data_IF_395719331091
#
_entry.id   IF_395719331091
#
_cell.length_a   1.000
_cell.length_b   1.000
_cell.length_c   1.000
_cell.angle_alpha   90.00
_cell.angle_beta   90.00
_cell.angle_gamma   90.00
#
_symmetry.space_group_name_H-M   'P 1'
#
loop_
_entity.id
_entity.type
_entity.pdbx_description
1 polymer ?
#
# COMPACT_ATOMS: atom_id res chain seq x y z
N UNK A 1 -4.36 70.47 31.05
CA UNK A 1 -3.00 69.46 30.60
C UNK A 1 -4.32 67.81 30.86
N UNK A 2 -5.37 67.65 31.37
CA UNK A 2 -5.86 66.07 31.64
C UNK A 2 -6.64 65.97 30.45
N UNK A 3 -7.05 66.85 29.77
CA UNK A 3 -7.94 66.73 28.68
C UNK A 3 -7.17 66.35 27.18
N UNK A 4 -5.90 66.29 26.77
CA UNK A 4 -4.86 65.58 26.13
C UNK A 4 -4.02 64.49 26.46
N UNK A 5 -4.34 63.66 27.76
CA UNK A 5 -3.86 62.67 28.25
C UNK A 5 -4.89 61.71 28.15
N UNK A 6 -5.92 62.03 28.49
CA UNK A 6 -7.11 61.16 27.72
C UNK A 6 -7.40 60.87 26.71
N UNK A 7 -7.33 61.42 25.56
CA UNK A 7 -7.29 61.12 24.16
C UNK A 7 -6.14 61.05 23.50
N UNK A 8 -4.87 60.62 24.35
CA UNK A 8 -3.73 59.80 24.16
C UNK A 8 -4.18 58.34 24.54
N UNK A 9 -4.59 57.92 25.31
CA UNK A 9 -5.57 56.98 26.04
C UNK A 9 -6.46 56.11 25.36
N UNK A 10 -7.27 56.72 24.33
CA UNK A 10 -8.25 56.26 24.06
C UNK A 10 -7.75 56.00 22.67
N UNK A 11 -6.62 56.88 21.81
CA UNK A 11 -5.93 56.46 20.68
C UNK A 11 -5.71 55.07 20.47
N UNK A 12 -4.55 55.08 22.14
CA UNK A 12 -3.95 53.92 22.52
C UNK A 12 -3.82 52.96 22.60
N UNK A 13 -5.38 52.76 23.31
CA UNK A 13 -6.63 51.50 23.40
C UNK A 13 -6.89 50.77 21.95
N UNK A 14 -7.05 52.15 21.04
CA UNK A 14 -8.21 51.73 20.14
C UNK A 14 -6.97 51.37 18.94
N UNK A 15 -5.92 51.46 18.69
CA UNK A 15 -4.40 50.80 17.94
C UNK A 15 -4.02 49.60 18.43
N UNK A 16 -4.25 49.00 19.93
CA UNK A 16 -3.97 48.11 20.90
C UNK A 16 -5.05 47.18 19.81
N UNK A 17 -6.12 47.14 20.60
CA UNK A 17 -7.00 46.77 20.13
C UNK A 17 -7.26 45.53 18.62
N UNK A 18 -7.14 47.04 17.38
CA UNK A 18 -6.86 46.98 16.34
C UNK A 18 -5.83 45.96 15.61
N UNK A 19 -4.54 45.74 16.88
CA UNK A 19 -3.42 45.34 16.30
C UNK A 19 -3.72 43.83 17.05
N UNK A 20 -5.18 43.74 17.67
CA UNK A 20 -4.73 42.63 18.27
C UNK A 20 -5.79 41.62 17.50
N UNK A 21 -6.69 42.35 16.91
CA UNK A 21 -7.49 41.73 16.19
C UNK A 21 -6.65 41.16 14.50
N UNK A 22 -5.97 41.50 14.26
CA UNK A 22 -4.99 41.14 13.16
C UNK A 22 -4.36 39.87 13.45
N UNK A 23 -4.05 39.01 14.50
CA UNK A 23 -3.10 38.73 15.23
C UNK A 23 -2.92 36.87 14.96
N UNK A 24 -3.99 36.11 15.01
CA UNK A 24 -4.33 35.13 15.03
C UNK A 24 -4.29 34.21 13.51
N UNK A 25 -3.12 33.69 13.46
CA UNK A 25 -3.31 32.65 12.47
C UNK A 25 -4.07 31.38 12.45
N UNK A 26 -4.95 31.57 11.86
CA UNK A 26 -6.65 30.58 12.19
C UNK A 26 -5.15 29.81 11.17
N UNK A 27 -5.11 28.86 12.25
CA UNK A 27 -4.08 27.29 11.82
C UNK A 27 -4.95 26.89 10.90
N UNK A 28 -5.08 27.11 9.77
CA UNK A 28 -5.52 26.37 8.26
C UNK A 28 -5.05 25.09 8.43
N UNK A 29 -5.54 23.95 9.02
CA UNK A 29 -5.17 22.28 8.73
C UNK A 29 -5.24 22.67 7.18
N UNK A 30 -3.56 22.39 6.82
CA UNK A 30 -3.63 21.86 5.32
C UNK A 30 -4.37 20.65 5.58
N UNK A 31 -5.48 20.35 4.97
CA UNK A 31 -6.11 19.04 4.26
C UNK A 31 -5.39 18.58 3.22
N UNK A 32 -4.21 17.42 3.32
CA UNK A 32 -3.77 17.47 1.97
C UNK A 32 -4.56 16.92 1.09
N UNK A 33 -4.55 17.16 -0.07
CA UNK A 33 -5.13 16.96 -1.24
C UNK A 33 -4.10 15.52 -2.10
N UNK A 34 -5.06 15.34 -2.78
CA UNK A 34 -4.63 13.76 -3.31
C UNK A 34 -5.47 13.89 -4.76
N UNK A 35 -4.23 13.52 -5.13
CA UNK A 35 -4.73 13.55 -7.19
C UNK A 35 -5.51 12.14 -6.87
N UNK A 36 -7.08 12.78 -8.14
CA UNK A 36 -8.15 11.55 -7.94
C UNK A 36 -7.26 10.26 -8.47
N UNK A 37 -6.50 10.14 -9.35
CA UNK A 37 -6.32 8.76 -10.12
C UNK A 37 -4.65 7.97 -8.76
N UNK A 38 -4.37 8.33 -7.89
CA UNK A 38 -3.77 8.17 -7.19
C UNK A 38 -4.77 7.54 -5.87
N UNK A 39 -6.35 7.81 -5.87
CA UNK A 39 -6.92 7.18 -5.28
C UNK A 39 -8.13 6.18 -5.72
N UNK A 40 -7.70 6.11 -7.16
CA UNK A 40 -9.10 5.26 -7.83
C UNK A 40 -8.06 4.61 -8.97
N UNK A 41 -9.40 3.49 -9.38
CA UNK A 41 -8.23 2.62 -10.36
C UNK A 41 -9.91 3.31 -11.51
N UNK A 42 -9.79 3.15 -12.81
CA UNK A 42 -10.51 3.11 -13.77
C UNK A 42 -10.76 2.20 -14.25
N UNK A 43 -12.29 1.61 -14.62
CA UNK A 43 -12.60 0.31 -15.31
C UNK A 43 -12.41 0.45 -16.13
N UNK A 44 -11.72 -1.02 -16.70
CA UNK A 44 -11.35 -0.78 -18.12
C UNK A 44 -9.97 -0.65 -18.55
N UNK A 45 -9.33 0.43 -17.71
CA UNK A 45 -7.77 0.00 -17.68
C UNK A 45 -7.17 -0.49 -16.85
N UNK A 46 -6.80 -1.33 -17.76
CA UNK A 46 -5.62 -2.72 -16.44
C UNK A 46 -4.66 -3.18 -17.61
N UNK A 47 -3.50 -3.49 -16.84
CA UNK A 47 -2.47 -3.90 -16.98
C UNK A 47 -2.81 -5.56 -17.58
N UNK A 48 -2.43 -6.09 -18.58
CA UNK A 48 -2.68 -7.40 -18.88
C UNK A 48 -1.64 -8.31 -18.55
N UNK A 49 -1.57 -9.37 -18.03
CA UNK A 49 -0.54 -10.25 -17.81
C UNK A 49 -0.60 -11.24 -19.72
N UNK A 50 0.82 -11.65 -20.03
CA UNK A 50 1.48 -12.38 -20.86
C UNK A 50 2.02 -13.58 -20.51
N UNK A 51 1.73 -14.73 -20.69
CA UNK A 51 2.22 -16.06 -20.25
C UNK A 51 2.94 -17.00 -21.93
N UNK A 52 4.23 -17.21 -21.56
CA UNK A 52 5.22 -17.93 -22.95
C UNK A 52 5.80 -19.30 -22.01
N UNK A 53 5.63 -20.14 -22.95
CA UNK A 53 6.76 -21.09 -22.55
C UNK A 53 7.89 -21.11 -23.67
N UNK A 54 9.40 -21.21 -23.61
CA UNK A 54 10.12 -20.94 -24.22
C UNK A 54 11.91 -21.72 -23.93
N UNK A 55 12.37 -21.37 -24.94
CA UNK A 55 14.08 -22.47 -24.60
C UNK A 55 15.04 -20.85 -24.32
N UNK A 56 15.83 -21.19 -22.95
CA UNK A 56 16.64 -21.01 -23.02
C UNK A 56 18.34 -21.29 -23.60
N UNK A 57 19.04 -21.01 -24.33
CA UNK A 57 20.21 -21.62 -25.05
C UNK A 57 21.12 -21.06 -24.48
N UNK A 58 22.76 -21.38 -24.63
CA UNK A 58 23.59 -21.09 -24.59
C UNK A 58 24.02 -21.27 -23.01
N UNK A 59 23.86 -21.88 -22.42
CA UNK A 59 23.94 -22.04 -20.91
C UNK A 59 24.97 -22.87 -20.38
N UNK A 60 26.29 -23.12 -20.32
CA UNK A 60 27.60 -23.46 -20.75
C UNK A 60 27.51 -24.75 -19.54
N UNK A 61 26.63 -25.79 -19.58
CA UNK A 61 26.42 -26.88 -18.75
C UNK A 61 25.57 -26.95 -17.44
N UNK A 62 24.89 -25.62 -17.63
CA UNK A 62 24.02 -25.38 -16.55
C UNK A 62 22.55 -25.37 -16.42
N UNK A 63 22.60 -25.66 -17.92
CA UNK A 63 20.92 -25.86 -18.22
C UNK A 63 20.36 -26.86 -18.10
N UNK A 64 19.43 -27.62 -18.25
CA UNK A 64 18.24 -28.71 -17.60
C UNK A 64 18.88 -29.88 -17.68
N UNK A 65 18.98 -30.84 -16.67
CA UNK A 65 19.36 -32.33 -17.04
C UNK A 65 18.07 -33.21 -17.83
N UNK A 66 18.93 -34.85 -18.47
CA UNK A 66 17.97 -35.26 -18.92
C UNK A 66 16.73 -35.79 -18.56
N UNK A 67 16.62 -35.64 -16.86
CA UNK A 67 15.60 -36.48 -16.20
C UNK A 67 14.35 -34.89 -16.84
N UNK A 68 14.28 -34.08 -17.38
CA UNK A 68 13.82 -32.78 -17.77
C UNK A 68 13.52 -33.32 -19.40
N UNK A 69 12.33 -34.28 -19.29
CA UNK A 69 11.94 -35.10 -20.34
C UNK A 69 11.25 -33.70 -21.41
N UNK A 70 10.62 -32.70 -20.82
CA UNK A 70 10.01 -31.84 -21.85
C UNK A 70 10.96 -30.97 -22.26
N UNK A 71 12.25 -30.57 -21.87
CA UNK A 71 13.03 -30.07 -22.91
C UNK A 71 13.88 -30.39 -24.02
N UNK A 72 13.65 -31.88 -23.99
CA UNK A 72 14.57 -32.42 -24.68
C UNK A 72 13.31 -32.50 -25.68
N UNK A 73 12.06 -32.82 -25.71
CA UNK A 73 11.24 -32.86 -26.20
C UNK A 73 11.00 -31.68 -26.91
N UNK A 74 10.94 -30.02 -26.37
CA UNK A 74 10.87 -28.90 -27.07
C UNK A 74 12.00 -28.49 -28.45
N UNK A 75 13.19 -28.92 -27.68
CA UNK A 75 14.20 -29.09 -28.31
C UNK A 75 13.75 -29.63 -30.16
N UNK A 76 13.48 -31.00 -29.71
CA UNK A 76 13.19 -31.94 -31.08
C UNK A 76 12.30 -31.08 -31.91
N UNK A 77 11.00 -30.59 -30.90
CA UNK A 77 9.88 -30.15 -31.82
C UNK A 77 10.25 -29.07 -32.47
N UNK A 78 11.37 -27.84 -32.06
CA UNK A 78 12.03 -26.88 -32.40
C UNK A 78 12.15 -27.32 -33.90
N UNK A 79 13.61 -28.31 -33.58
CA UNK A 79 14.59 -28.29 -34.79
C UNK A 79 13.29 -29.19 -35.60
N UNK A 80 12.67 -30.05 -35.88
CA UNK A 80 12.07 -30.28 -36.58
C UNK A 80 10.75 -29.24 -37.20
N UNK A 81 10.59 -28.44 -36.72
CA UNK A 81 10.59 -26.68 -36.92
C UNK A 81 10.68 -26.32 -38.49
N UNK A 82 12.09 -26.62 -37.98
CA UNK A 82 13.45 -26.11 -38.64
C UNK A 82 13.42 -26.96 -39.87
N UNK A 83 12.54 -28.07 -39.95
CA UNK A 83 12.74 -29.40 -41.16
C UNK A 83 13.98 -30.08 -40.80
N UNK A 84 14.76 -29.99 -39.74
CA UNK A 84 15.69 -30.79 -39.37
C UNK A 84 15.08 -32.56 -39.20
N UNK A 85 14.94 -33.49 -39.85
CA UNK A 85 15.19 -34.59 -39.30
C UNK A 85 15.53 -35.49 -38.04
N UNK A 86 14.50 -35.88 -37.22
CA UNK A 86 14.89 -36.52 -35.98
C UNK A 86 14.71 -37.65 -35.70
N UNK A 87 15.41 -38.78 -35.70
CA UNK A 87 14.99 -39.56 -35.43
C UNK A 87 14.45 -39.95 -33.81
N UNK A 88 12.96 -40.40 -34.00
CA UNK A 88 12.43 -40.85 -32.70
C UNK A 88 13.06 -41.79 -31.40
N UNK A 89 14.44 -42.00 -31.82
CA UNK A 89 15.08 -42.96 -30.81
C UNK A 89 15.80 -41.88 -30.09
N UNK A 90 16.57 -40.55 -30.73
CA UNK A 90 17.30 -39.71 -30.27
C UNK A 90 16.92 -38.67 -28.95
N UNK A 91 17.45 -38.80 -28.12
CA UNK A 91 17.73 -38.12 -27.05
C UNK A 91 18.25 -37.26 -26.59
N UNK A 92 18.82 -35.81 -27.44
CA UNK A 92 19.63 -34.93 -26.69
C UNK A 92 19.63 -34.88 -25.21
N UNK A 93 21.37 -34.82 -25.04
CA UNK A 93 21.44 -34.48 -23.58
C UNK A 93 22.29 -33.04 -23.54
N UNK A 94 21.16 -31.90 -23.15
CA UNK A 94 20.94 -30.62 -23.23
C UNK A 94 21.24 -29.76 -21.74
N UNK A 95 22.12 -30.18 -21.49
CA UNK A 95 23.22 -29.00 -20.44
C UNK A 95 23.31 -28.44 -21.00
N UNK A 96 23.09 -27.82 -21.87
CA UNK A 96 23.07 -26.00 -22.74
C UNK A 96 21.71 -25.34 -22.91
N UNK A 97 20.55 -25.98 -22.74
CA UNK A 97 19.07 -25.55 -23.18
C UNK A 97 18.92 -25.74 -21.63
N UNK A 98 17.46 -24.57 -21.45
CA UNK A 98 16.44 -24.45 -20.33
C UNK A 98 15.17 -24.58 -20.94
N UNK A 99 14.35 -25.23 -20.47
CA UNK A 99 12.65 -24.86 -20.53
C UNK A 99 12.36 -23.88 -19.49
N UNK A 100 11.69 -22.47 -19.73
CA UNK A 100 11.56 -21.38 -18.95
C UNK A 100 10.32 -20.79 -19.79
N UNK A 101 10.05 -20.40 -18.25
CA UNK A 101 8.35 -19.47 -18.27
C UNK A 101 9.07 -18.06 -18.74
N UNK A 102 8.00 -17.84 -19.56
CA UNK A 102 8.36 -16.13 -20.16
C UNK A 102 7.17 -15.61 -19.46
N UNK A 103 7.28 -14.75 -18.82
CA UNK A 103 6.21 -13.58 -18.23
C UNK A 103 6.28 -11.90 -18.30
N UNK A 104 5.48 -12.03 -19.07
CA UNK A 104 5.59 -10.08 -19.36
C UNK A 104 4.21 -9.70 -19.15
N UNK A 105 4.08 -8.09 -18.47
CA UNK A 105 2.90 -7.47 -18.54
C UNK A 105 2.80 -6.16 -19.40
N UNK A 106 1.64 -6.09 -19.74
CA UNK A 106 1.46 -5.24 -21.31
C UNK A 106 0.52 -3.67 -20.65
N UNK A 107 1.22 -2.60 -20.45
CA UNK A 107 0.40 -1.71 -20.22
C UNK A 107 -0.81 -1.22 -21.07
N UNK A 108 -2.11 -0.66 -19.98
CA UNK A 108 -3.15 -0.31 -20.89
C UNK A 108 -3.14 0.83 -21.85
N UNK A 109 -3.63 0.07 -22.58
CA UNK A 109 -3.60 0.94 -24.36
C UNK A 109 -2.39 0.87 -24.78
N UNK A 110 -1.22 0.12 -24.61
CA UNK A 110 -0.08 -0.63 -24.94
C UNK A 110 -0.42 -1.09 -26.68
N UNK A 111 0.24 -0.18 -27.64
CA UNK A 111 0.02 -0.68 -29.00
C UNK A 111 1.20 -1.39 -29.75
N UNK A 112 0.58 -2.04 -30.87
CA UNK A 112 1.66 -2.90 -31.58
C UNK A 112 2.85 -2.26 -32.05
N UNK A 113 4.00 -2.72 -31.73
CA UNK A 113 5.18 -2.44 -32.23
C UNK A 113 6.04 -1.65 -30.38
N UNK A 114 5.09 -1.57 -29.57
CA UNK A 114 5.83 -1.03 -28.50
C UNK A 114 6.80 -2.56 -27.75
N UNK A 115 7.47 -2.08 -26.95
CA UNK A 115 8.34 -2.97 -26.05
C UNK A 115 8.18 -3.35 -24.74
N UNK A 116 7.76 -4.75 -24.33
CA UNK A 116 7.93 -5.25 -23.46
C UNK A 116 9.01 -5.33 -22.46
N UNK A 117 8.86 -5.71 -20.74
CA UNK A 117 9.93 -6.08 -19.74
C UNK A 117 9.72 -7.54 -19.67
N UNK A 118 10.99 -8.27 -19.42
CA UNK A 118 9.94 -9.88 -19.93
C UNK A 118 10.57 -10.24 -18.50
N UNK A 119 10.15 -10.99 -17.95
CA UNK A 119 10.64 -12.16 -17.20
C UNK A 119 10.75 -13.41 -17.44
N UNK A 120 12.36 -14.19 -17.09
CA UNK A 120 12.35 -15.28 -17.47
C UNK A 120 12.41 -16.32 -16.40
N UNK A 121 12.05 -17.38 -16.42
CA UNK A 121 12.20 -18.26 -15.08
C UNK A 121 11.95 -19.64 -15.05
N UNK A 122 12.99 -20.39 -14.69
CA UNK A 122 13.51 -22.13 -15.32
C UNK A 122 12.15 -23.11 -14.59
N UNK A 123 11.67 -23.27 -15.76
CA UNK A 123 10.36 -24.74 -15.04
C UNK A 123 11.06 -26.08 -14.96
N UNK A 124 12.51 -26.02 -15.64
CA UNK A 124 13.14 -27.21 -15.15
C UNK A 124 13.90 -27.43 -13.81
N UNK A 125 15.02 -27.96 -14.03
CA UNK A 125 16.02 -28.16 -13.17
C UNK A 125 17.48 -27.61 -13.15
N UNK A 126 17.49 -27.02 -14.40
CA UNK A 126 18.69 -25.75 -14.67
C UNK A 126 19.18 -24.76 -13.31
N UNK A 127 20.32 -24.60 -13.54
CA UNK A 127 21.45 -24.43 -12.66
C UNK A 127 21.25 -23.04 -12.50
N UNK A 128 21.78 -22.74 -13.47
CA UNK A 128 21.60 -20.88 -13.95
C UNK A 128 21.22 -20.53 -15.06
N UNK A 129 20.20 -19.77 -15.41
CA UNK A 129 20.39 -19.18 -16.76
C UNK A 129 21.24 -18.15 -17.54
N UNK A 130 22.18 -17.55 -16.39
CA UNK A 130 23.01 -16.77 -17.07
C UNK A 130 23.58 -16.61 -17.68
N UNK A 131 23.81 -15.88 -18.95
CA UNK A 131 24.76 -15.76 -20.48
C UNK A 131 24.03 -16.85 -21.12
N UNK A 132 22.76 -17.36 -20.61
CA UNK A 132 21.81 -17.88 -21.80
C UNK A 132 20.84 -16.63 -23.18
N UNK A 133 20.60 -17.00 -23.68
CA UNK A 133 19.96 -16.44 -24.73
C UNK A 133 18.23 -16.72 -24.79
N UNK A 134 17.38 -16.49 -24.49
CA UNK A 134 16.10 -16.55 -24.85
C UNK A 134 15.86 -16.73 -26.70
N UNK A 135 15.31 -18.15 -26.78
CA UNK A 135 14.90 -17.87 -28.32
C UNK A 135 13.37 -17.17 -28.57
N UNK A 136 13.03 -17.37 -29.69
CA UNK A 136 11.72 -16.50 -29.89
C UNK A 136 10.75 -17.12 -29.72
N UNK A 137 9.74 -16.77 -28.79
CA UNK A 137 8.96 -17.33 -27.42
C UNK A 137 7.62 -16.36 -27.87
N UNK A 138 6.44 -16.71 -27.98
CA UNK A 138 5.17 -16.20 -28.22
C UNK A 138 4.58 -16.31 -27.08
N UNK A 139 4.17 -14.85 -26.49
CA UNK A 139 3.47 -14.72 -25.53
C UNK A 139 1.91 -14.83 -25.33
N UNK A 140 1.40 -15.82 -24.61
CA UNK A 140 -0.19 -15.31 -24.60
C UNK A 140 -0.83 -14.92 -23.63
N UNK A 141 -2.04 -14.56 -23.68
CA UNK A 141 -3.24 -13.71 -22.95
C UNK A 141 -3.60 -14.78 -22.67
N UNK A 142 -4.39 -14.28 -21.46
CA UNK A 142 -5.53 -15.51 -20.88
C UNK A 142 -6.39 -16.13 -21.89
N UNK A 143 -6.76 -15.50 -22.91
CA UNK A 143 -7.83 -16.23 -23.81
C UNK A 143 -6.86 -16.99 -24.65
N UNK A 144 -5.79 -17.44 -24.56
CA UNK A 144 -4.97 -18.60 -25.20
C UNK A 144 -4.05 -17.68 -26.24
N UNK A 145 -4.48 -16.38 -26.98
CA UNK A 145 -4.23 -15.95 -28.23
C UNK A 145 -2.84 -15.27 -27.68
N UNK A 146 -1.93 -15.15 -28.92
CA UNK A 146 -0.51 -14.24 -29.08
C UNK A 146 -0.63 -13.30 -29.42
N UNK A 147 -0.20 -12.16 -27.90
CA UNK A 147 -0.28 -11.11 -28.20
C UNK A 147 1.34 -10.11 -28.31
N UNK A 148 2.58 -10.84 -27.58
CA UNK A 148 3.64 -10.52 -27.73
C UNK A 148 4.34 -11.71 -28.46
N UNK A 149 5.81 -11.21 -28.97
CA UNK A 149 6.54 -12.27 -29.11
C UNK A 149 8.19 -12.04 -28.09
N UNK A 150 8.43 -12.67 -27.58
CA UNK A 150 10.10 -12.85 -26.51
C UNK A 150 10.72 -12.82 -27.58
N UNK A 151 12.19 -12.39 -27.43
CA UNK A 151 13.52 -13.12 -27.39
C UNK A 151 14.59 -12.06 -26.56
N UNK A 152 16.04 -12.86 -26.30
CA UNK A 152 16.55 -11.63 -26.34
C UNK A 152 17.78 -12.28 -25.50
N UNK A 153 18.71 -11.68 -24.78
CA UNK A 153 19.91 -12.19 -23.63
C UNK A 153 19.22 -12.37 -22.36
N UNK A 154 19.04 -13.19 -21.66
CA UNK A 154 18.87 -13.05 -20.39
C UNK A 154 20.33 -12.61 -18.95
N UNK A 155 19.76 -11.07 -18.64
CA UNK A 155 20.00 -10.75 -17.60
C UNK A 155 19.90 -11.44 -16.28
N UNK A 156 20.56 -12.01 -15.54
CA UNK A 156 20.34 -12.81 -13.98
C UNK A 156 21.10 -11.78 -13.06
N UNK A 157 20.20 -11.26 -12.23
CA UNK A 157 21.23 -10.52 -11.03
C UNK A 157 21.55 -11.64 -10.11
N UNK A 158 22.90 -11.49 -9.71
CA UNK A 158 22.98 -12.07 -8.37
C UNK A 158 24.72 -12.67 -9.01
N UNK A 159 25.47 -13.24 -7.71
CA UNK A 159 26.55 -13.58 -7.72
C UNK A 159 26.69 -14.96 -7.25
N UNK A 160 26.95 -16.15 -7.84
CA UNK A 160 27.17 -17.34 -7.28
C UNK A 160 28.34 -17.78 -7.28
N UNK A 161 29.24 -17.93 -6.11
CA UNK A 161 30.39 -18.28 -5.95
C UNK A 161 30.78 -19.80 -5.23
N UNK A 162 31.33 -20.85 -5.49
CA UNK A 162 31.65 -21.92 -4.80
C UNK A 162 33.31 -21.78 -4.50
N UNK A 163 33.29 -22.06 -3.20
CA UNK A 163 34.80 -21.75 -2.60
C UNK A 163 35.29 -23.22 -2.75
N UNK A 164 36.62 -23.56 -3.23
CA UNK A 164 37.27 -24.72 -3.22
C UNK A 164 37.09 -25.72 -1.75
N UNK A 165 36.25 -25.17 -0.69
CA UNK A 165 36.02 -25.96 0.36
C UNK A 165 34.52 -26.18 0.23
N UNK A 166 33.90 -26.23 -0.74
CA UNK A 166 32.14 -26.41 -0.67
C UNK A 166 31.52 -25.59 -0.34
N UNK A 167 32.25 -24.28 0.21
CA UNK A 167 31.14 -23.24 0.90
C UNK A 167 30.75 -22.83 -0.56
N UNK A 168 29.04 -22.45 -0.01
CA UNK A 168 28.34 -22.32 -1.47
C UNK A 168 27.85 -20.36 -1.14
N UNK A 169 28.63 -19.69 -1.72
CA UNK A 169 27.34 -18.27 -1.19
C UNK A 169 26.32 -17.87 -2.81
N UNK A 170 25.54 -17.88 -2.74
CA UNK A 170 24.26 -17.21 -3.78
C UNK A 170 24.08 -16.04 -2.90
N UNK A 171 23.86 -15.42 -3.62
CA UNK A 171 23.44 -13.53 -3.70
C UNK A 171 22.33 -13.75 -5.29
N UNK A 172 21.14 -13.62 -4.69
CA UNK A 172 20.02 -13.77 -5.49
C UNK A 172 19.66 -15.39 -6.60
N UNK A 173 18.83 -15.43 -7.26
CA UNK A 173 18.25 -16.66 -7.66
C UNK A 173 18.68 -16.87 -8.72
N UNK A 174 19.59 -17.48 -9.25
CA UNK A 174 20.34 -17.64 -10.78
C UNK A 174 19.37 -18.19 -11.83
N UNK A 175 18.50 -18.63 -11.44
CA UNK A 175 17.23 -19.82 -11.93
C UNK A 175 16.49 -18.78 -12.40
N UNK A 176 16.43 -17.45 -12.40
CA UNK A 176 15.51 -16.43 -12.81
C UNK A 176 16.45 -15.04 -13.10
N UNK A 177 15.91 -14.74 -14.36
CA UNK A 177 16.15 -13.32 -15.24
C UNK A 177 15.73 -12.78 -15.87
N UNK A 178 15.96 -11.23 -16.40
CA UNK A 178 14.81 -10.38 -17.51
C UNK A 178 15.26 -10.19 -18.46
N UNK A 179 15.11 -9.60 -19.53
CA UNK A 179 15.16 -9.34 -20.75
C UNK A 179 14.87 -7.91 -21.15
N UNK A 180 15.03 -6.82 -20.87
CA UNK A 180 14.53 -5.40 -20.51
C UNK A 180 14.12 -5.40 -22.16
N UNK A 181 13.04 -4.67 -22.41
CA UNK A 181 12.73 -4.30 -23.85
C UNK A 181 12.62 -5.69 -24.80
N UNK A 182 12.59 -6.72 -24.19
CA UNK A 182 12.61 -8.54 -24.69
C UNK A 182 11.77 -8.82 -25.55
N UNK A 183 10.25 -8.44 -25.15
CA UNK A 183 9.36 -8.30 -26.23
C UNK A 183 8.62 -7.69 -26.87
N UNK A 184 8.38 -7.68 -28.04
CA UNK A 184 7.32 -7.03 -28.80
C UNK A 184 5.96 -7.58 -28.85
N UNK A 185 5.16 -6.36 -28.32
CA UNK A 185 3.73 -6.35 -28.75
C UNK A 185 3.24 -6.10 -30.47
N UNK A 186 2.60 -7.31 -30.98
CA UNK A 186 2.21 -7.94 -32.28
C UNK A 186 0.53 -7.40 -32.06
N UNK A 187 0.02 -7.88 -31.20
CA UNK A 187 -1.41 -7.51 -31.49
C UNK A 187 -1.92 -6.58 -30.17
N UNK A 188 -2.68 -5.39 -30.22
CA UNK A 188 -3.29 -4.61 -29.30
C UNK A 188 -4.36 -5.26 -28.22
N UNK A 189 -4.38 -5.41 -27.01
CA UNK A 189 -5.18 -6.06 -26.50
C UNK A 189 -6.32 -5.31 -26.50
N UNK A 190 -7.53 -5.77 -26.68
CA UNK A 190 -9.20 -4.94 -27.09
C UNK A 190 -9.11 -4.49 -25.64
N UNK A 191 -9.91 -3.08 -25.44
CA UNK A 191 -10.63 -2.67 -24.20
C UNK A 191 -11.49 -1.44 -25.10
N UNK A 192 -12.84 -1.74 -24.06
CA UNK A 192 -14.23 -1.12 -24.48
C UNK A 192 -13.84 0.47 -23.66
N UNK A 193 -13.02 0.86 -23.25
CA UNK A 193 -12.74 2.15 -22.70
C UNK A 193 -13.21 2.95 -23.46
N UNK A 194 -13.13 3.19 -24.43
CA UNK A 194 -13.22 4.52 -25.18
C UNK A 194 -14.19 4.58 -26.66
N UNK A 195 -15.15 3.28 -25.93
CA UNK A 195 -16.79 2.66 -26.47
C UNK A 195 -17.70 2.84 -25.20
N UNK A 196 -17.18 2.90 -24.49
CA UNK A 196 -18.59 3.24 -23.35
C UNK A 196 -18.37 4.67 -22.84
N UNK A 197 -19.81 5.07 -23.03
CA UNK A 197 -20.46 6.52 -22.48
C UNK A 197 -20.34 6.55 -21.27
N UNK A 198 -20.08 6.27 -20.20
CA UNK A 198 -19.82 6.07 -18.84
C UNK A 198 -18.54 5.61 -18.29
N UNK A 199 -17.64 6.19 -18.05
CA UNK A 199 -16.23 5.55 -17.41
C UNK A 199 -16.68 5.59 -16.08
N UNK A 200 -16.17 4.32 -15.29
CA UNK A 200 -16.73 4.25 -13.89
C UNK A 200 -14.78 3.90 -13.29
N UNK A 201 -15.06 5.06 -12.23
CA UNK A 201 -13.76 5.02 -10.98
C UNK A 201 -14.09 4.14 -9.53
N UNK A 202 -13.19 3.17 -9.55
CA UNK A 202 -13.24 2.17 -8.47
C UNK A 202 -11.98 3.20 -7.28
N UNK A 203 -12.65 3.35 -5.98
CA UNK A 203 -12.15 3.76 -5.18
C UNK A 203 -10.87 2.44 -4.19
N UNK A 204 -9.81 2.48 -4.18
CA UNK A 204 -8.70 1.70 -3.97
C UNK A 204 -8.98 1.52 -2.40
N UNK A 205 -9.62 2.88 -1.73
CA UNK A 205 -10.18 2.45 -0.49
C UNK A 205 -11.46 2.88 -0.43
N UNK A 206 -12.42 2.38 0.13
CA UNK A 206 -13.75 2.72 -0.08
C UNK A 206 -13.46 3.63 1.47
N UNK A 207 -14.57 4.68 0.65
CA UNK A 207 -15.19 6.09 1.84
C UNK A 207 -15.90 6.70 0.97
N UNK A 208 -17.02 6.73 1.67
CA UNK A 208 -18.39 7.96 1.33
C UNK A 208 -17.79 8.82 1.24
N UNK A 209 -16.94 9.50 1.88
CA UNK A 209 -16.90 10.92 2.04
C UNK A 209 -15.46 11.28 0.84
N UNK A 210 -15.11 10.69 0.48
CA UNK A 210 -13.79 10.47 -0.76
C UNK A 210 -14.64 10.19 -2.16
N UNK A 211 -15.64 8.96 -1.94
CA UNK A 211 -16.46 9.30 -3.11
C UNK A 211 -17.01 10.40 -3.57
N UNK A 212 -17.54 11.10 -2.69
CA UNK A 212 -18.85 12.17 -3.05
C UNK A 212 -17.73 13.30 -3.06
N UNK A 213 -16.90 13.81 -2.32
CA UNK A 213 -15.72 15.32 -2.71
C UNK A 213 -15.35 15.00 -4.12
N UNK A 214 -14.67 13.36 -4.78
CA UNK A 214 -14.65 13.29 -6.36
C UNK A 214 -15.89 13.36 -7.16
N UNK A 215 -16.78 13.03 -6.80
CA UNK A 215 -18.23 13.45 -7.48
C UNK A 215 -18.20 14.85 -7.66
N UNK A 216 -18.29 15.85 -6.59
CA UNK A 216 -18.35 16.86 -6.47
C UNK A 216 -17.14 17.72 -7.44
N UNK A 217 -15.82 17.55 -6.77
CA UNK A 217 -14.79 17.87 -7.74
C UNK A 217 -15.27 17.58 -9.37
N UNK A 218 -15.43 16.73 -9.77
CA UNK A 218 -15.77 16.46 -11.32
C UNK A 218 -16.80 17.53 -11.99
N UNK A 219 -17.80 16.87 -10.92
CA UNK A 219 -18.78 18.07 -11.15
C UNK A 219 -18.80 19.33 -11.41
N UNK A 220 -17.88 20.07 -10.39
CA UNK A 220 -17.41 21.67 -10.67
C UNK A 220 -16.67 22.19 -11.51
N UNK A 221 -16.17 21.39 -12.22
CA UNK A 221 -15.32 21.44 -13.40
C UNK A 221 -15.74 20.89 -14.88
N UNK A 222 -16.74 20.14 -14.86
CA UNK A 222 -16.93 19.37 -15.84
C UNK A 222 -18.78 20.22 -16.10
N UNK A 223 -19.27 20.11 -14.67
CA UNK A 223 -20.56 20.66 -15.06
C UNK A 223 -21.44 20.09 -14.08
N UNK A 224 -22.89 20.18 -14.03
CA UNK A 224 -23.42 19.44 -13.08
C UNK A 224 -24.16 18.14 -13.92
N UNK A 225 -23.89 16.88 -12.84
CA UNK A 225 -24.22 15.57 -13.32
C UNK A 225 -23.28 14.83 -14.15
N UNK A 226 -22.46 15.28 -14.30
CA UNK A 226 -21.21 14.51 -15.16
C UNK A 226 -21.08 13.36 -14.12
N UNK A 227 -20.45 13.24 -13.14
CA UNK A 227 -20.20 12.23 -12.01
C UNK A 227 -21.23 11.84 -11.08
N UNK A 228 -21.36 10.58 -10.26
CA UNK A 228 -22.24 10.51 -9.37
C UNK A 228 -21.28 9.34 -8.53
N UNK A 229 -21.82 9.67 -7.27
CA UNK A 229 -21.03 8.49 -6.44
C UNK A 229 -22.19 7.68 -6.02
N UNK A 230 -21.92 6.46 -6.65
CA UNK A 230 -22.95 5.61 -6.58
C UNK A 230 -23.14 4.59 -4.63
N UNK A 231 -21.48 4.36 -4.66
CA UNK A 231 -21.36 3.79 -3.15
C UNK A 231 -20.05 4.61 -2.67
N UNK A 232 -19.52 3.80 -1.58
CA UNK A 232 -19.01 3.85 -0.95
C UNK A 232 -17.73 3.62 -1.59
N UNK A 233 -17.61 2.93 -2.73
CA UNK A 233 -16.06 2.17 -3.28
C UNK A 233 -16.46 2.76 -5.21
N UNK A 234 -17.29 3.30 -5.71
CA UNK A 234 -17.86 3.57 -6.95
C UNK A 234 -18.64 4.77 -7.63
N UNK A 235 -17.14 5.31 -7.77
CA UNK A 235 -17.73 6.80 -8.81
C UNK A 235 -18.36 6.43 -10.28
N UNK A 236 -18.99 6.81 -10.67
CA UNK A 236 -19.88 6.58 -12.22
C UNK A 236 -19.57 7.79 -13.43
N UNK A 237 -18.77 8.19 -14.31
CA UNK A 237 -19.00 9.71 -14.72
C UNK A 237 -19.10 9.42 -16.37
N UNK A 238 -19.99 10.19 -16.42
CA UNK A 238 -20.35 10.42 -18.19
C UNK A 238 -19.01 10.82 -18.94
N UNK A 239 -18.51 10.60 -19.73
CA UNK A 239 -16.96 11.05 -20.36
C UNK A 239 -17.43 10.85 -22.33
N UNK A 240 -17.35 12.24 -23.09
CA UNK A 240 -17.36 12.00 -24.92
C UNK A 240 -17.14 10.55 -24.76
N UNK A 241 -17.62 10.26 -26.46
CA UNK A 241 -17.04 8.85 -27.26
C UNK A 241 -16.22 9.13 -27.90
N UNK A 242 -16.02 10.42 -28.31
CA UNK A 242 -15.13 11.01 -29.09
C UNK A 242 -13.70 11.02 -28.21
N UNK A 243 -12.80 10.07 -28.79
CA UNK A 243 -11.38 9.87 -28.21
C UNK A 243 -10.56 10.93 -27.53
N UNK A 244 -10.61 11.84 -28.42
CA UNK A 244 -9.50 13.25 -28.50
C UNK A 244 -10.18 13.64 -27.71
N UNK A 245 -11.46 14.34 -26.93
CA UNK A 245 -12.15 14.59 -26.14
C UNK A 245 -11.79 13.99 -24.94
N UNK A 246 -12.08 12.56 -24.46
CA UNK A 246 -11.83 11.44 -23.76
C UNK A 246 -10.27 11.67 -23.30
N UNK A 247 -9.21 11.37 -23.95
CA UNK A 247 -8.09 11.95 -23.54
C UNK A 247 -7.95 13.31 -22.79
N UNK A 248 -8.40 14.26 -23.50
CA UNK A 248 -8.44 15.58 -22.48
C UNK A 248 -9.17 15.87 -21.24
N UNK A 249 -10.14 14.98 -21.19
CA UNK A 249 -11.10 14.41 -19.95
C UNK A 249 -10.22 14.02 -19.09
N UNK A 250 -9.46 12.81 -19.33
CA UNK A 250 -8.83 11.78 -18.44
C UNK A 250 -7.52 12.77 -18.03
N UNK A 251 -6.73 13.45 -18.72
CA UNK A 251 -5.56 14.57 -18.39
C UNK A 251 -6.07 15.50 -17.53
N UNK A 252 -7.27 16.06 -17.50
CA UNK A 252 -7.92 17.14 -16.52
C UNK A 252 -8.18 16.40 -15.35
N UNK A 253 -8.21 14.81 -15.46
CA UNK A 253 -8.91 14.13 -13.74
C UNK A 253 -6.93 13.65 -13.14
N UNK A 254 -6.43 13.56 -13.88
CA UNK A 254 -5.15 13.16 -13.82
C UNK A 254 -4.71 14.05 -12.77
N UNK A 255 -5.11 15.51 -13.28
CA UNK A 255 -4.82 17.06 -12.78
C UNK A 255 -5.33 17.79 -11.20
N UNK A 256 -6.76 16.63 -10.95
CA UNK A 256 -7.24 17.01 -10.24
C UNK A 256 -7.09 16.45 -8.71
N UNK A 257 -7.45 17.22 -7.87
CA UNK A 257 -6.93 16.56 -6.38
C UNK A 257 -7.84 16.87 -5.29
N UNK A 258 -8.30 16.33 -4.82
CA UNK A 258 -9.41 15.83 -3.58
C UNK A 258 -8.78 16.10 -2.37
N UNK A 259 -9.51 16.25 -0.97
CA UNK A 259 -8.88 16.13 0.28
C UNK A 259 -10.02 14.59 0.27
N UNK A 260 -9.33 13.48 0.92
CA UNK A 260 -10.05 12.44 1.73
C UNK A 260 -10.61 12.40 2.63
N UNK A 261 -11.67 11.22 2.64
CA UNK A 261 -12.29 10.84 3.88
C UNK A 261 -11.85 10.74 5.20
N UNK A 262 -11.91 10.82 5.99
CA UNK A 262 -11.22 10.40 7.80
C UNK A 262 -11.23 8.52 7.22
N UNK A 263 -9.13 8.80 7.86
CA UNK A 263 -9.47 7.81 7.53
C UNK A 263 -9.24 6.56 9.28
N UNK A 264 -9.75 5.86 9.21
CA UNK A 264 -9.43 5.33 10.77
C UNK A 264 -7.91 5.49 11.52
N UNK A 265 -7.77 5.33 12.28
CA UNK A 265 -6.66 5.83 12.53
C UNK A 265 -6.45 3.92 12.71
N UNK A 266 -4.68 4.03 12.49
CA UNK A 266 -3.93 2.39 12.38
C UNK A 266 -3.21 2.23 13.52
N UNK A 267 -2.60 0.82 14.12
CA UNK A 267 -1.71 0.61 14.87
C UNK A 267 -0.75 -0.56 14.16
N UNK A 268 0.44 -0.47 13.86
CA UNK A 268 1.13 -1.88 13.24
C UNK A 268 2.26 -1.97 14.12
N UNK A 269 1.71 -3.20 14.66
CA UNK A 269 2.44 -3.84 15.29
C UNK A 269 3.45 -4.93 14.66
N UNK A 270 4.49 -5.08 14.86
CA UNK A 270 5.68 -6.12 14.35
C UNK A 270 5.84 -7.08 15.24
N UNK A 271 5.65 -7.98 14.94
CA UNK A 271 5.51 -9.24 16.33
C UNK A 271 6.62 -10.04 16.58
N UNK A 272 7.09 -9.81 15.73
CA UNK A 272 9.09 -10.32 15.35
C UNK A 272 10.10 -8.99 16.13
N UNK A 273 9.94 -8.02 16.18
CA UNK A 273 10.91 -6.87 16.32
C UNK A 273 9.93 -5.96 17.32
N UNK A 274 8.89 -6.46 17.97
CA UNK A 274 8.19 -5.77 18.61
C UNK A 274 7.80 -3.86 18.24
N UNK A 275 8.26 -3.49 17.51
CA UNK A 275 8.19 -2.23 16.44
C UNK A 275 6.59 -1.78 16.90
N UNK A 276 6.00 -0.50 17.40
CA UNK A 276 4.81 -0.11 17.35
C UNK A 276 4.73 1.34 16.48
N UNK A 277 3.90 1.05 15.35
CA UNK A 277 4.14 2.06 14.62
C UNK A 277 2.29 2.78 14.60
N UNK A 278 2.25 3.83 15.57
CA UNK A 278 0.85 4.76 16.27
C UNK A 278 0.42 5.86 14.83
N UNK A 279 -0.69 5.76 14.62
CA UNK A 279 -1.06 6.38 13.38
C UNK A 279 -1.66 7.68 14.18
N UNK A 280 -1.54 8.94 13.82
CA UNK A 280 -2.19 10.34 15.02
C UNK A 280 -3.19 10.07 15.08
N UNK A 281 -3.56 10.54 16.21
CA UNK A 281 -4.62 10.81 16.92
C UNK A 281 -5.59 9.73 17.78
N UNK A 282 -5.09 8.04 17.41
CA UNK A 282 -5.54 7.27 18.46
C UNK A 282 -5.48 7.56 20.10
N UNK A 283 -6.94 7.65 20.46
CA UNK A 283 -7.11 7.36 21.63
C UNK A 283 -7.92 6.70 22.37
N UNK A 284 -7.45 6.24 23.63
CA UNK A 284 -7.95 5.36 24.79
C UNK A 284 -8.94 5.49 25.05
N UNK A 285 -10.63 5.12 25.55
CA UNK A 285 -11.61 5.44 26.18
C UNK A 285 -11.20 4.51 27.68
N UNK A 286 -12.24 4.59 27.84
CA UNK A 286 -12.18 4.14 29.54
C UNK A 286 -11.99 2.34 29.22
N UNK A 287 -11.20 1.82 29.93
CA UNK A 287 -10.70 0.53 29.95
C UNK A 287 -9.97 -0.16 31.24
N UNK A 288 -9.89 -1.43 31.85
CA UNK A 288 -8.91 -1.94 32.20
C UNK A 288 -8.50 -3.14 31.87
N UNK A 289 -7.30 -3.20 31.79
CA UNK A 289 -6.58 -4.35 31.31
C UNK A 289 -5.65 -5.22 31.62
N UNK A 290 -5.32 -5.99 32.52
CA UNK A 290 -4.30 -6.78 33.13
C UNK A 290 -3.77 -7.94 32.57
N UNK A 291 -2.51 -7.94 32.50
CA UNK A 291 -1.99 -8.95 32.03
C UNK A 291 -0.39 -9.01 32.04
N UNK A 292 0.07 -10.12 32.87
CA UNK A 292 1.09 -10.80 33.64
C UNK A 292 1.26 -9.84 34.44
N UNK A 293 2.12 -8.82 35.63
CA UNK A 293 2.53 -8.85 36.65
C UNK A 293 1.87 -6.88 36.39
N UNK A 294 1.05 -6.79 35.18
CA UNK A 294 0.91 -5.06 34.41
C UNK A 294 -0.27 -5.24 34.28
N UNK A 295 -1.12 -4.16 35.33
CA UNK A 295 -2.44 -3.90 35.34
C UNK A 295 -2.66 -1.97 34.92
N UNK A 296 -3.26 -2.32 33.55
CA UNK A 296 -3.89 -0.83 33.33
C UNK A 296 -5.04 -0.47 33.64
N UNK A 297 -5.05 0.95 34.19
CA UNK A 297 -6.36 1.00 34.46
C UNK A 297 -6.95 2.26 33.19
N UNK A 298 -7.89 2.83 32.70
CA UNK A 298 -8.23 4.26 32.09
C UNK A 298 -9.37 4.02 33.07
N UNK A 299 -9.94 5.09 33.79
CA UNK A 299 -11.12 5.28 34.72
C UNK A 299 -11.53 6.96 34.58
N UNK A 300 -12.85 7.14 34.42
CA UNK A 300 -13.03 8.60 34.36
C UNK A 300 -13.34 8.98 36.02
N UNK A 301 -13.01 10.00 36.74
CA UNK A 301 -13.32 10.62 37.39
C UNK A 301 -13.89 11.81 37.90
N UNK A 302 -15.47 11.82 38.40
CA UNK A 302 -16.24 13.09 38.33
C UNK A 302 -15.94 12.78 39.27
N UNK A 303 -15.41 13.79 40.40
CA UNK A 303 -15.95 13.97 41.49
C UNK A 303 -16.71 15.49 42.03
N UNK A 304 -17.83 15.66 42.38
CA UNK A 304 -18.38 16.82 43.09
C UNK A 304 -18.73 17.04 44.67
N UNK A 305 -18.06 17.76 44.80
CA UNK A 305 -18.00 18.61 46.13
C UNK A 305 -19.01 19.16 47.02
N UNK A 306 -20.44 18.92 46.86
CA UNK A 306 -21.25 19.67 46.85
C UNK A 306 -21.69 19.94 48.66
N UNK A 307 -21.23 21.18 49.30
CA UNK A 307 -21.86 20.87 50.95
C UNK A 307 -23.50 20.96 50.97
N UNK A 308 -23.74 20.15 51.81
CA UNK A 308 -25.29 20.08 52.56
C UNK A 308 -26.20 21.46 52.23
N UNK A 309 -26.83 21.40 51.89
CA UNK A 309 -27.77 22.26 51.17
C UNK A 309 -28.53 23.50 52.08
N UNK A 310 -27.96 23.63 53.09
CA UNK A 310 -27.87 25.00 54.13
C UNK A 310 -26.69 25.58 54.31
N UNK A 311 -25.79 25.53 53.86
CA UNK A 311 -24.55 25.82 54.10
C UNK A 311 -24.00 26.37 52.40
N UNK A 312 -23.96 28.10 52.56
CA UNK A 312 -23.62 28.88 51.79
C UNK A 312 -22.45 28.77 51.43
N UNK A 313 -21.99 27.95 50.97
CA UNK A 313 -20.35 27.67 50.67
C UNK A 313 -20.38 27.07 48.84
N UNK A 314 -19.14 27.98 48.29
CA UNK A 314 -19.11 27.12 46.88
C UNK A 314 -18.00 26.03 46.69
N UNK A 315 -18.66 25.21 46.02
CA UNK A 315 -18.23 24.44 46.01
C UNK A 315 -16.54 24.22 44.92
N UNK A 316 -15.78 23.65 46.06
CA UNK A 316 -14.35 23.93 45.48
C UNK A 316 -13.75 22.37 45.54
N UNK A 317 -12.74 21.95 44.32
CA UNK A 317 -12.05 20.63 44.68
C UNK A 317 -10.90 20.88 45.53
N UNK A 318 -10.98 19.71 46.62
CA UNK A 318 -9.17 19.21 47.15
C UNK A 318 -9.56 18.09 47.21
N UNK A 319 -7.71 17.30 46.78
CA UNK A 319 -7.81 15.93 47.03
C UNK A 319 -6.94 15.60 47.98
N UNK A 320 -7.66 14.40 48.36
CA UNK A 320 -7.25 13.82 49.49
C UNK A 320 -6.81 11.88 49.13
N UNK A 321 -5.91 11.13 49.14
CA UNK A 321 -5.96 9.88 49.26
C UNK A 321 -5.12 9.42 50.24
N UNK A 322 -5.92 8.59 50.87
CA UNK A 322 -5.07 7.41 52.07
C UNK A 322 -5.46 6.33 51.39
N UNK A 323 -4.09 5.22 51.10
CA UNK A 323 -4.12 3.53 50.64
C UNK A 323 -3.24 3.00 51.57
N UNK A 324 -4.06 2.29 52.19
CA UNK A 324 -2.97 1.29 53.16
C UNK A 324 -3.58 0.20 51.78
N UNK A 325 -2.79 -1.43 51.79
CA UNK A 325 -2.99 -2.54 51.50
C UNK A 325 -1.54 -3.12 50.58
N UNK A 326 -1.00 -4.30 51.68
CA UNK A 326 0.19 -4.99 50.91
C UNK A 326 -0.04 -6.05 50.42
N UNK A 327 -0.02 -6.03 49.16
CA UNK A 327 0.31 -6.98 48.58
C UNK A 327 0.95 -7.44 47.14
N UNK A 328 1.31 -8.63 46.88
CA UNK A 328 2.83 -8.63 46.00
C UNK A 328 2.97 -7.25 44.51
N UNK A 329 3.49 -6.91 44.21
CA UNK A 329 3.92 -5.25 43.29
C UNK A 329 3.11 -6.24 41.46
N UNK A 330 1.78 -6.05 41.66
CA UNK A 330 1.13 -5.52 40.08
C UNK A 330 1.69 -4.19 39.84
N UNK A 331 2.08 -3.36 39.15
CA UNK A 331 2.35 -2.17 38.59
C UNK A 331 1.41 -1.47 38.19
N UNK A 332 0.17 -0.40 39.20
CA UNK A 332 -0.52 -0.53 38.79
C UNK A 332 -0.58 1.09 38.21
N UNK A 333 -0.90 1.41 37.04
CA UNK A 333 -1.19 2.46 36.29
C UNK A 333 -2.35 2.90 36.32
N UNK A 334 -2.50 4.29 36.40
CA UNK A 334 -3.76 4.92 35.70
C UNK A 334 -3.92 6.27 34.97
N UNK A 335 -4.86 5.77 33.60
CA UNK A 335 -4.75 7.17 33.16
C UNK A 335 -5.99 8.12 32.55
N UNK A 336 -6.02 9.04 32.24
CA UNK A 336 -7.51 9.65 31.97
C UNK A 336 -8.17 9.37 31.34
N UNK A 337 -9.75 8.88 30.80
CA UNK A 337 -9.70 9.01 29.23
C UNK A 337 -9.78 9.71 28.20
N UNK A 338 -9.20 9.33 27.11
CA UNK A 338 -9.14 9.99 25.88
C UNK A 338 -7.55 10.54 26.04
N UNK A 339 -6.23 9.91 26.58
CA UNK A 339 -4.93 9.62 26.72
C UNK A 339 -4.57 9.40 25.34
N UNK A 340 -3.53 9.83 24.87
CA UNK A 340 -3.18 9.50 23.50
C UNK A 340 -2.44 8.15 23.60
N UNK A 341 -2.63 6.71 22.63
CA UNK A 341 -2.12 5.74 23.01
C UNK A 341 -0.59 5.90 23.01
N UNK A 342 0.00 6.65 22.33
CA UNK A 342 1.81 7.01 22.42
C UNK A 342 2.03 7.46 23.82
N UNK A 343 1.28 7.75 25.02
CA UNK A 343 1.93 7.85 26.17
C UNK A 343 1.91 6.56 26.91
N UNK A 344 0.43 6.10 26.81
CA UNK A 344 0.37 4.11 27.35
C UNK A 344 1.49 3.73 26.98
N UNK A 345 1.67 3.34 25.96
CA UNK A 345 2.89 2.77 25.07
C UNK A 345 4.35 3.07 25.37
N UNK A 346 4.86 4.34 25.69
CA UNK A 346 5.94 4.86 26.51
C UNK A 346 5.92 4.94 27.92
N UNK A 347 4.63 4.43 28.50
CA UNK A 347 4.54 4.52 29.87
C UNK A 347 5.09 2.76 29.92
N UNK A 348 4.17 1.61 29.68
CA UNK A 348 4.11 0.45 29.53
C UNK A 348 5.49 0.20 29.34
N UNK A 349 6.10 0.40 28.53
CA UNK A 349 7.57 0.25 27.61
C UNK A 349 9.01 0.88 28.42
N UNK A 350 8.38 1.61 29.92
CA UNK A 350 9.48 2.87 30.85
C UNK A 350 9.25 1.38 31.69
N UNK A 351 8.57 0.48 31.93
CA UNK A 351 7.67 -0.44 33.02
C UNK A 351 8.68 -1.54 32.59
N UNK A 352 8.72 -2.07 31.42
CA UNK A 352 10.23 -3.60 31.54
C UNK A 352 9.06 -4.09 30.35
N UNK A 353 7.93 -3.97 30.34
CA UNK A 353 6.60 -4.86 29.16
C UNK A 353 8.05 -5.08 28.23
N UNK A 354 7.47 -7.03 27.76
CA UNK A 354 7.84 -7.27 26.95
C UNK A 354 6.66 -6.63 25.97
N UNK A 355 7.84 -6.91 24.35
CA UNK A 355 6.69 -6.76 23.31
C UNK A 355 5.67 -7.33 23.20
N UNK A 356 5.62 -8.68 23.70
CA UNK A 356 4.38 -9.82 24.01
C UNK A 356 3.59 -9.21 24.64
N UNK A 357 3.89 -8.82 25.70
CA UNK A 357 2.84 -8.34 26.59
C UNK A 357 2.09 -7.06 25.89
N UNK A 358 3.03 -6.02 25.61
CA UNK A 358 2.38 -5.09 24.94
C UNK A 358 1.59 -5.20 23.79
N UNK A 359 1.57 -6.49 23.16
CA UNK A 359 0.61 -7.15 21.72
C UNK A 359 -0.70 -7.28 22.74
N UNK A 360 -0.12 -8.39 23.95
CA UNK A 360 -1.54 -8.66 24.79
C UNK A 360 -2.57 -8.13 24.89
N UNK A 361 -2.12 -6.64 25.66
CA UNK A 361 -2.37 -5.44 26.09
C UNK A 361 -3.40 -4.48 24.78
N UNK A 362 -2.50 -4.13 23.65
CA UNK A 362 -3.24 -3.42 22.66
C UNK A 362 -4.47 -3.77 22.47
N UNK A 363 -4.06 -5.89 21.89
CA UNK A 363 -5.43 -6.31 21.63
C UNK A 363 -6.61 -6.55 22.42
N UNK A 364 -5.91 -6.94 23.89
CA UNK A 364 -7.37 -6.79 24.61
C UNK A 364 -8.14 -5.51 25.03
N UNK A 365 -7.25 -4.01 24.55
CA UNK A 365 -7.85 -2.57 24.11
C UNK A 365 -8.50 -2.64 23.02
N UNK A 366 -8.44 -3.13 22.03
CA UNK A 366 -9.04 -2.89 20.77
C UNK A 366 -9.90 -4.68 20.89
N UNK A 367 -10.41 -5.63 21.61
CA UNK A 367 -10.95 -6.41 21.84
C UNK A 367 -12.61 -5.96 22.99
N UNK A 368 -11.47 -5.09 23.75
CA UNK A 368 -13.04 -4.22 24.89
C UNK A 368 -13.49 -3.51 24.27
N UNK A 369 -13.38 -2.93 22.97
CA UNK A 369 -13.66 -1.54 22.01
C UNK A 369 -13.40 -0.33 22.86
N UNK A 370 -11.90 -0.55 23.52
CA UNK A 370 -11.30 1.12 23.97
C UNK A 370 -10.44 1.65 23.57
N UNK A 371 -10.02 1.17 22.10
CA UNK A 371 -9.53 1.21 21.10
C UNK A 371 -10.14 1.98 19.73
N UNK A 372 -10.17 2.94 19.77
CA UNK A 372 -10.60 3.58 18.30
C UNK A 372 -9.91 3.98 17.25
N UNK A 373 -8.91 2.69 16.58
CA UNK A 373 -7.94 2.10 16.11
C UNK A 373 -8.29 0.35 15.04
N UNK A 374 -7.74 0.57 13.89
CA UNK A 374 -7.62 -0.55 13.41
C UNK A 374 -5.85 -1.34 13.85
N UNK A 375 -6.08 -2.53 14.41
CA UNK A 375 -4.57 -3.17 14.87
C UNK A 375 -4.39 -3.92 13.95
N UNK A 376 -3.03 -4.29 13.05
CA UNK A 376 -2.69 -4.77 12.59
C UNK A 376 -1.28 -5.18 13.15
N UNK A 377 -1.15 -6.63 12.26
CA UNK A 377 -0.28 -6.94 13.24
C UNK A 377 0.41 -7.94 11.98
N UNK A 378 2.32 -7.82 11.90
CA UNK A 378 2.60 -7.91 10.84
C UNK A 378 4.21 -8.79 11.23
#
# INVERSE_FOLDING_TARGET
>A
MGAILMQRIHVFFATFLMVLSLGTPATAQAEVEIPIMDLVDVQGIRENQLVGYGLVVGLDGQGDRNQVKFTAQSVTNMLRQFGVQIDDSMNPKLRNVASVSVTATVDPMAGPGQTLNVVVSSIGDAKSLRGGTLLLTPLRGIDGEVYAVAQGNVVVGGLSAEGRSGSKVAVNTPTSGRIPNGATLEREISSDFNQREQITLNLRKSSFTTAKNIARKINQTFGPNVAVAVNNARIDMRAPQDSQQRVTMMSMLEEMSVTEGRKPARIVFNSRTGTVVIGKSVKVSEAAVSHGNLTVSISESQQVSQPNAFAGGDTTVVDQSKIDISEDQAQMVVWPPGTELNTIVSAVNSLGATPTDLMSILQALHEAGALNAELVVI
#
